data_IF_793355809065
#
_entry.id   IF_793355809065
#
_cell.length_a   1.000
_cell.length_b   1.000
_cell.length_c   1.000
_cell.angle_alpha   90.00
_cell.angle_beta   90.00
_cell.angle_gamma   90.00
#
_symmetry.space_group_name_H-M   'P 1'
#
loop_
_entity.id
_entity.type
_entity.pdbx_description
1 polymer ?
#
# COMPACT_ATOMS: atom_id res chain seq x y z
N UNK A 1 -10.30 7.76 21.86
CA UNK A 1 -9.25 7.75 20.86
C UNK A 1 -8.62 8.40 20.52
N UNK A 2 -7.21 7.72 20.46
CA UNK A 2 -5.91 7.98 20.24
C UNK A 2 -6.11 9.19 18.86
N UNK A 3 -5.31 9.83 19.53
CA UNK A 3 -4.91 11.73 18.31
C UNK A 3 -3.50 11.28 17.19
N UNK A 4 -3.26 11.70 16.09
CA UNK A 4 -1.95 11.97 15.94
C UNK A 4 -2.07 12.99 14.98
N UNK A 5 -0.72 13.29 14.94
CA UNK A 5 -0.91 14.57 14.33
C UNK A 5 -0.15 14.45 13.38
N UNK A 6 -0.74 15.31 11.88
CA UNK A 6 -0.36 14.95 10.48
C UNK A 6 0.33 15.96 10.06
N UNK A 7 1.40 15.95 8.77
CA UNK A 7 1.37 17.33 8.44
C UNK A 7 0.23 17.68 6.92
N UNK A 8 -0.29 16.30 6.19
CA UNK A 8 -1.07 15.96 5.51
C UNK A 8 -2.40 16.57 5.83
N UNK A 9 -2.85 16.20 7.08
CA UNK A 9 -4.14 15.59 7.45
C UNK A 9 -4.70 16.73 8.56
N UNK A 10 -3.55 17.36 9.30
CA UNK A 10 -3.71 17.74 10.65
C UNK A 10 -3.95 16.91 11.40
N UNK A 11 -4.70 17.12 12.64
CA UNK A 11 -4.64 16.02 13.43
C UNK A 11 -5.87 15.05 13.41
N UNK A 12 -5.66 13.85 13.41
CA UNK A 12 -6.58 12.53 12.95
C UNK A 12 -6.57 11.55 14.45
N UNK A 13 -8.16 11.70 14.88
CA UNK A 13 -8.29 10.67 15.61
C UNK A 13 -8.57 9.17 14.60
N UNK A 14 -8.29 8.55 15.54
CA UNK A 14 -8.05 7.19 15.15
C UNK A 14 -8.63 5.97 16.10
N UNK A 15 -9.22 4.64 15.48
CA UNK A 15 -9.63 3.57 16.32
C UNK A 15 -8.01 2.32 16.40
N UNK A 16 -7.63 1.95 17.43
CA UNK A 16 -6.12 1.25 17.28
C UNK A 16 -6.75 0.12 16.55
N UNK A 17 -7.39 -0.76 15.99
CA UNK A 17 -7.59 -1.49 15.25
C UNK A 17 -7.72 -1.53 13.95
N UNK A 18 -7.67 -0.38 13.84
CA UNK A 18 -7.56 0.26 12.19
C UNK A 18 -6.32 0.52 11.43
N UNK A 19 -5.06 0.27 12.22
CA UNK A 19 -4.05 0.74 11.91
C UNK A 19 -3.05 -0.37 11.59
N UNK A 20 -2.51 -0.39 10.57
CA UNK A 20 -1.73 -0.79 9.79
C UNK A 20 -0.71 -1.43 9.97
N UNK A 21 0.34 -2.91 10.59
CA UNK A 21 1.34 -2.45 11.02
C UNK A 21 2.39 -3.80 10.00
N UNK A 22 3.46 -2.73 9.91
CA UNK A 22 4.35 -3.72 8.96
C UNK A 22 5.57 -3.92 9.99
N UNK A 23 5.77 -5.58 10.44
CA UNK A 23 6.23 -6.14 11.17
C UNK A 23 7.70 -5.63 10.81
N UNK A 24 8.04 -5.74 9.70
CA UNK A 24 9.94 -5.35 9.27
C UNK A 24 9.79 -3.83 8.77
N UNK A 25 8.57 -3.28 8.79
CA UNK A 25 8.74 -1.70 8.22
C UNK A 25 8.81 -1.93 6.42
N UNK A 26 9.60 -0.64 6.07
CA UNK A 26 9.39 -0.94 4.82
C UNK A 26 10.74 -1.07 4.43
N UNK A 27 10.86 -0.92 2.66
CA UNK A 27 12.53 -0.69 2.90
C UNK A 27 12.75 0.97 2.91
N UNK A 28 13.83 0.88 3.48
CA UNK A 28 13.95 2.63 3.85
C UNK A 28 13.31 3.01 4.88
N UNK A 29 12.67 2.68 5.15
CA UNK A 29 11.80 2.28 6.50
C UNK A 29 11.46 2.23 7.44
N UNK A 30 12.60 1.03 7.87
CA UNK A 30 12.48 -0.16 8.55
C UNK A 30 12.15 0.46 10.03
N UNK A 31 11.94 1.33 10.61
CA UNK A 31 12.13 1.61 11.80
C UNK A 31 10.08 2.36 12.03
N UNK A 32 9.84 2.86 10.52
CA UNK A 32 8.40 3.09 10.26
C UNK A 32 7.44 1.80 10.21
N UNK A 33 6.71 1.67 11.46
CA UNK A 33 5.74 0.77 11.29
C UNK A 33 4.47 0.71 11.40
N UNK A 34 3.63 1.28 11.61
CA UNK A 34 2.61 1.70 11.79
C UNK A 34 1.87 2.56 11.13
N UNK A 35 0.94 2.45 10.56
CA UNK A 35 0.40 3.23 9.40
C UNK A 35 -1.18 3.35 9.24
N UNK A 36 -1.51 4.45 9.24
CA UNK A 36 -3.16 4.82 9.51
C UNK A 36 -3.82 4.78 7.97
N UNK A 37 -4.85 4.21 7.88
CA UNK A 37 -5.62 3.89 6.33
C UNK A 37 -5.81 5.51 6.27
N UNK A 38 -5.88 6.31 5.45
CA UNK A 38 -6.65 7.65 5.38
C UNK A 38 -7.36 7.81 4.20
N UNK A 39 -8.83 7.73 3.88
CA UNK A 39 -9.45 7.60 2.88
C UNK A 39 -10.06 9.07 2.85
N UNK A 40 -10.13 10.25 1.56
CA UNK A 40 -11.07 11.09 1.14
C UNK A 40 -12.13 11.03 0.09
N UNK A 41 -13.21 11.30 0.44
CA UNK A 41 -13.85 10.90 -0.57
C UNK A 41 -14.02 11.68 -2.35
N UNK A 42 -13.65 12.72 -1.66
CA UNK A 42 -12.90 13.55 -3.00
C UNK A 42 -12.36 13.35 -4.28
N UNK A 43 -10.65 12.04 -3.36
CA UNK A 43 -9.67 11.44 -4.17
C UNK A 43 -9.58 9.78 -4.30
N UNK A 44 -11.15 9.42 -3.94
CA UNK A 44 -11.54 8.04 -4.33
C UNK A 44 -11.19 7.67 -5.23
N UNK A 45 -10.79 6.57 -5.72
CA UNK A 45 -10.35 5.38 -4.71
C UNK A 45 -8.99 5.56 -4.19
N UNK A 46 -7.94 6.62 -3.94
CA UNK A 46 -6.81 6.50 -3.40
C UNK A 46 -6.81 6.16 -2.03
N UNK A 47 -6.22 5.81 -1.55
CA UNK A 47 -5.69 5.36 -0.02
C UNK A 47 -4.39 5.79 0.16
N UNK A 48 -4.15 7.13 1.79
CA UNK A 48 -3.55 7.37 1.98
C UNK A 48 -2.97 6.21 3.17
N UNK A 49 -1.79 6.18 3.14
CA UNK A 49 -0.72 5.48 4.47
C UNK A 49 -0.21 6.21 5.16
N UNK A 50 -0.67 6.98 6.65
CA UNK A 50 -0.21 8.13 6.74
C UNK A 50 0.56 7.27 8.04
N UNK A 51 1.89 7.70 8.18
CA UNK A 51 2.87 7.01 9.36
C UNK A 51 2.14 7.74 11.13
N UNK A 52 2.22 7.21 11.97
CA UNK A 52 1.87 7.11 13.28
C UNK A 52 2.90 7.74 14.04
N UNK A 53 4.11 7.50 12.94
CA UNK A 53 5.81 7.51 13.86
C UNK A 53 6.19 8.66 13.15
N UNK A 54 6.17 8.94 11.94
CA UNK A 54 6.98 10.52 11.54
C UNK A 54 5.48 10.94 10.50
N UNK A 55 5.48 12.19 11.65
CA UNK A 55 4.09 13.30 10.39
C UNK A 55 4.02 13.31 9.16
N UNK A 56 5.31 13.73 8.62
CA UNK A 56 5.36 14.21 7.14
C UNK A 56 5.53 13.24 6.47
N UNK A 57 5.77 11.40 6.78
CA UNK A 57 5.05 10.07 5.85
C UNK A 57 4.34 9.95 5.76
N UNK A 58 3.72 9.82 4.37
CA UNK A 58 2.49 9.87 4.19
C UNK A 58 3.29 8.66 2.88
N UNK A 59 2.02 7.61 2.17
CA UNK A 59 2.09 7.22 0.70
C UNK A 59 0.97 6.81 0.26
N UNK A 60 1.28 7.29 -1.01
CA UNK A 60 -0.63 7.68 -1.91
C UNK A 60 -0.86 6.09 -2.85
N UNK A 61 -1.81 5.18 -2.24
CA UNK A 61 -1.96 4.41 -3.00
C UNK A 61 -2.89 3.95 -3.40
N UNK A 62 -3.13 3.11 -4.47
CA UNK A 62 -4.62 2.93 -4.93
C UNK A 62 -4.56 1.23 -5.07
N UNK A 63 -5.73 0.59 -5.04
CA UNK A 63 -6.43 -0.66 -5.02
C UNK A 63 -5.68 -0.89 -6.42
N UNK A 64 -4.55 -2.22 -6.09
CA UNK A 64 -4.17 -2.95 -7.03
C UNK A 64 -4.49 -3.03 -8.68
N UNK A 65 -5.93 -3.64 -8.48
CA UNK A 65 -6.98 -3.91 -9.55
C UNK A 65 -7.52 -2.44 -10.40
N UNK A 66 -7.19 -0.76 -9.75
CA UNK A 66 -7.40 -0.47 -10.25
C UNK A 66 -6.48 0.43 -10.95
N UNK A 67 -4.97 0.04 -10.79
CA UNK A 67 -4.27 -0.18 -11.70
C UNK A 67 -3.79 -0.99 -12.97
N UNK A 68 -4.42 -2.24 -12.66
CA UNK A 68 -4.30 -3.29 -13.13
C UNK A 68 -5.44 -4.42 -13.39
N UNK A 69 -6.58 -4.28 -13.86
CA UNK A 69 -7.39 -5.31 -13.36
C UNK A 69 -7.52 -7.13 -13.45
N UNK A 70 -5.97 -7.08 -14.31
CA UNK A 70 -5.40 -8.15 -14.59
C UNK A 70 -4.14 -8.80 -13.70
N UNK A 71 -4.20 -8.37 -12.93
CA UNK A 71 -3.06 -8.26 -11.75
C UNK A 71 -2.70 -9.57 -11.16
N UNK A 72 -2.07 -10.21 -11.06
CA UNK A 72 -1.73 -11.49 -10.28
C UNK A 72 -0.84 -11.28 -9.20
N UNK A 73 -1.34 -11.49 -7.86
CA UNK A 73 -1.01 -11.57 -6.62
C UNK A 73 0.36 -12.68 -6.51
N UNK A 74 1.59 -12.61 -6.42
CA UNK A 74 2.07 -13.76 -5.65
C UNK A 74 3.32 -13.23 -4.14
N UNK A 75 3.01 -13.61 -3.51
CA UNK A 75 3.76 -13.78 -2.15
C UNK A 75 4.45 -14.65 -2.02
N UNK A 76 5.78 -14.36 -1.60
CA UNK A 76 6.97 -15.30 -1.20
C UNK A 76 6.42 -15.68 -0.12
N UNK A 77 7.09 -17.33 0.30
CA UNK A 77 6.83 -18.01 1.67
C UNK A 77 7.29 -17.25 2.84
N UNK A 78 8.33 -16.39 2.96
CA UNK A 78 8.84 -15.53 4.39
C UNK A 78 7.60 -14.38 4.36
N UNK A 79 7.45 -14.15 3.02
CA UNK A 79 6.12 -13.12 3.38
C UNK A 79 4.84 -13.17 3.62
N UNK A 80 4.60 -14.51 3.26
CA UNK A 80 2.95 -15.16 3.78
C UNK A 80 3.33 -15.53 5.46
N UNK A 81 4.51 -15.91 5.80
CA UNK A 81 4.70 -16.09 7.21
C UNK A 81 4.38 -14.86 8.13
N UNK A 82 4.51 -13.69 7.24
CA UNK A 82 5.09 -12.56 8.38
C UNK A 82 3.32 -11.97 8.61
N UNK A 83 2.44 -12.34 7.36
CA UNK A 83 1.17 -12.06 7.19
C UNK A 83 0.02 -13.15 7.84
N UNK A 84 0.64 -13.95 8.25
CA UNK A 84 0.21 -15.11 8.81
C UNK A 84 -0.83 -16.62 8.21
N UNK A 85 -0.43 -16.47 6.90
CA UNK A 85 -1.15 -17.35 6.10
C UNK A 85 -0.01 -18.48 5.82
N UNK A 86 -1.09 -19.72 5.43
CA UNK A 86 -0.25 -20.71 5.30
C UNK A 86 1.09 -20.53 3.87
N UNK A 87 2.46 -21.55 3.89
CA UNK A 87 3.51 -21.71 2.92
C UNK A 87 2.55 -21.90 1.46
N UNK A 88 1.45 -22.92 1.47
CA UNK A 88 1.39 -23.32 0.48
C UNK A 88 0.03 -23.29 -0.20
N UNK A 89 -0.29 -21.65 0.72
CA UNK A 89 -1.61 -21.07 -0.51
C UNK A 89 -1.35 -19.67 -0.25
N UNK A 90 -1.64 -19.31 -1.60
CA UNK A 90 -1.82 -17.76 -1.72
C UNK A 90 -3.24 -17.13 -1.54
N UNK A 91 -3.33 -16.17 -1.05
CA UNK A 91 -4.32 -15.22 -0.40
C UNK A 91 -5.03 -14.62 -1.57
N UNK A 92 -6.41 -14.51 -1.50
CA UNK A 92 -7.27 -14.38 -2.53
C UNK A 92 -7.26 -12.24 -2.14
N UNK A 93 -6.83 -11.81 -3.45
CA UNK A 93 -7.21 -10.45 -3.45
C UNK A 93 -8.84 -9.79 -3.09
N UNK A 94 -9.19 -8.95 -2.23
CA UNK A 94 -10.63 -8.43 -1.72
C UNK A 94 -11.03 -9.14 -0.47
N UNK A 95 -10.91 -10.65 -0.88
CA UNK A 95 -11.59 -11.48 0.75
C UNK A 95 -10.49 -11.57 1.44
N UNK A 96 -9.32 -12.07 1.69
CA UNK A 96 -8.55 -12.10 2.39
C UNK A 96 -7.42 -10.97 2.55
N UNK A 97 -6.88 -10.67 1.33
CA UNK A 97 -5.63 -9.34 1.67
C UNK A 97 -6.38 -8.44 0.95
N UNK A 98 -5.68 -7.20 1.37
CA UNK A 98 -6.11 -5.67 0.80
C UNK A 98 -4.74 -5.71 0.35
N UNK A 99 -4.55 -5.52 -1.20
CA UNK A 99 -3.33 -5.39 -1.87
C UNK A 99 -3.41 -3.94 -2.92
N UNK A 100 -2.19 -2.68 -2.54
CA UNK A 100 -2.30 -1.71 -2.89
C UNK A 100 -1.16 -1.42 -3.56
N UNK A 101 -0.98 -0.77 -4.75
CA UNK A 101 -0.17 -0.05 -5.68
C UNK A 101 0.35 1.25 -4.97
N UNK A 102 1.83 1.50 -4.55
CA UNK A 102 2.30 2.64 -4.33
C UNK A 102 2.22 3.80 -5.59
N UNK A 103 2.43 5.01 -5.41
CA UNK A 103 2.10 5.77 -6.38
C UNK A 103 3.17 6.50 -6.23
N UNK A 104 3.94 6.84 -7.19
CA UNK A 104 4.94 8.27 -7.01
C UNK A 104 4.44 9.39 -8.13
N UNK A 105 4.46 10.70 -7.53
CA UNK A 105 3.86 11.76 -8.62
C UNK A 105 5.14 12.24 -8.85
N UNK A 106 5.34 12.48 -10.32
CA UNK A 106 6.36 13.66 -11.02
C UNK A 106 6.18 14.13 -11.42
N UNK A 107 6.81 15.22 -12.28
CA UNK A 107 6.59 16.42 -13.18
C UNK A 107 6.45 15.07 -14.63
N UNK A 108 6.95 14.28 -15.02
CA UNK A 108 6.70 13.78 -15.57
C UNK A 108 5.81 12.56 -15.71
N UNK A 109 4.63 12.60 -15.38
CA UNK A 109 3.21 11.99 -14.64
C UNK A 109 3.52 10.99 -13.42
N UNK A 110 2.67 10.19 -13.14
CA UNK A 110 2.41 9.46 -11.97
C UNK A 110 2.64 8.05 -12.98
N UNK A 111 3.34 7.84 -11.80
CA UNK A 111 3.61 5.82 -11.73
C UNK A 111 3.48 5.26 -10.28
N UNK A 112 2.53 3.70 -10.64
CA UNK A 112 2.74 2.61 -9.51
C UNK A 112 3.32 1.90 -9.66
N UNK A 113 3.88 1.64 -8.42
CA UNK A 113 4.31 0.23 -8.38
C UNK A 113 4.00 -1.07 -8.04
N UNK A 114 4.01 -1.85 -9.64
CA UNK A 114 3.40 -3.43 -9.47
C UNK A 114 4.22 -3.95 -9.30
N UNK A 115 5.76 -4.18 -9.22
CA UNK A 115 6.45 -5.27 -8.54
C UNK A 115 6.56 -5.31 -7.04
N UNK A 116 6.19 -4.16 -6.04
CA UNK A 116 6.12 -4.58 -4.81
C UNK A 116 5.21 -3.96 -4.31
N UNK A 117 4.05 -4.73 -4.63
CA UNK A 117 2.66 -4.23 -3.49
C UNK A 117 2.61 -3.42 -2.25
N UNK A 118 2.19 -2.98 -1.65
CA UNK A 118 1.86 -3.63 -0.06
C UNK A 118 0.57 -4.21 0.27
N UNK A 119 0.92 -5.41 1.02
CA UNK A 119 -0.43 -6.05 1.11
C UNK A 119 -0.89 -6.51 2.65
N UNK A 120 -1.78 -6.59 2.64
CA UNK A 120 -2.85 -6.35 4.33
C UNK A 120 -3.55 -7.66 3.95
N UNK A 121 -3.00 -8.21 5.27
CA UNK A 121 -4.40 -9.49 6.11
C UNK A 121 -5.46 -8.80 6.49
N UNK A 122 -6.27 -8.89 5.88
CA UNK A 122 -7.35 -7.78 6.69
C UNK A 122 -7.92 -8.20 7.57
N UNK A 123 -7.56 -9.76 8.62
CA UNK A 123 -8.04 -9.96 9.76
C UNK A 123 -7.36 -9.37 11.06
N UNK A 124 -5.88 -9.62 10.91
CA UNK A 124 -4.96 -9.05 11.66
C UNK A 124 -4.57 -7.62 10.97
N UNK A 125 -4.61 -7.25 10.47
CA UNK A 125 -3.93 -5.71 9.35
C UNK A 125 -2.61 -5.55 9.62
N UNK A 126 -1.42 -7.19 10.03
CA UNK A 126 -0.25 -7.00 9.54
C UNK A 126 -0.26 -6.96 7.99
N UNK A 127 0.98 -5.83 7.50
CA UNK A 127 1.30 -6.02 6.14
C UNK A 127 2.54 -6.03 5.77
N UNK A 128 2.87 -6.41 3.95
CA UNK A 128 4.34 -6.17 4.04
C UNK A 128 4.32 -6.18 2.42
N UNK A 129 5.83 -5.20 1.75
CA UNK A 129 5.99 -4.83 0.85
C UNK A 129 6.01 -6.46 -0.15
N UNK A 130 5.32 -6.68 -0.88
CA UNK A 130 5.14 -8.18 -1.25
C UNK A 130 6.27 -8.00 -2.96
N UNK A 131 7.25 -8.25 -2.59
CA UNK A 131 8.24 -7.96 -3.91
C UNK A 131 8.35 -9.29 -4.45
N UNK A 132 8.22 -10.15 -5.34
CA UNK A 132 8.12 -10.87 -6.83
C UNK A 132 9.14 -10.64 -7.92
N UNK A 133 10.49 -10.54 -7.89
CA UNK A 133 11.34 -9.82 -9.30
C UNK A 133 11.06 -11.24 -9.88
N UNK A 134 10.16 -12.08 -10.28
CA UNK A 134 9.96 -13.26 -11.06
C UNK A 134 8.37 -12.62 -12.15
N UNK A 135 7.89 -11.93 -10.85
CA UNK A 135 6.65 -11.59 -12.04
C UNK A 135 6.59 -10.97 -13.07
N UNK A 136 7.52 -9.87 -13.52
CA UNK A 136 7.25 -8.79 -15.00
C UNK A 136 6.90 -8.06 -15.03
N UNK A 137 6.18 -7.51 -13.39
CA UNK A 137 5.97 -6.31 -13.22
C UNK A 137 6.85 -5.00 -13.39
N UNK A 138 6.68 -4.03 -13.44
CA UNK A 138 6.98 -2.59 -13.66
C UNK A 138 7.12 -2.07 -12.25
N UNK A 139 8.21 -1.95 -11.18
CA UNK A 139 7.48 -0.63 -10.38
C UNK A 139 7.39 0.81 -10.66
N UNK A 140 7.45 1.20 -12.31
CA UNK A 140 7.19 2.67 -12.35
C UNK A 140 6.13 2.45 -13.68
N UNK A 141 4.75 1.40 -12.95
CA UNK A 141 3.87 1.73 -14.21
C UNK A 141 2.87 2.84 -14.50
N UNK A 142 3.30 3.27 -16.10
CA UNK A 142 2.30 3.97 -15.72
C UNK A 142 0.69 4.13 -15.38
N UNK A 143 0.27 5.67 -15.16
CA UNK A 143 -1.12 4.82 -14.27
C UNK A 143 -1.72 6.35 -15.46
N UNK A 144 -1.38 7.45 -15.85
CA UNK A 144 -1.89 8.49 -16.84
C UNK A 144 -0.69 8.55 -18.61
N UNK A 145 -1.38 7.33 -19.45
CA UNK A 145 -0.77 7.80 -20.63
C UNK A 145 -0.61 8.65 -21.24
N UNK A 146 0.36 9.01 -22.07
CA UNK A 146 0.91 10.49 -22.67
C UNK A 146 0.02 10.77 -23.10
N UNK A 147 -1.36 9.76 -23.69
CA UNK A 147 -2.14 11.41 -24.41
C UNK A 147 -2.65 12.05 -23.09
N UNK A 148 -2.98 11.77 -21.92
CA UNK A 148 -3.59 12.00 -20.69
C UNK A 148 -2.99 13.39 -20.50
N UNK A 149 -1.63 13.06 -20.39
CA UNK A 149 -0.74 14.12 -20.10
C UNK A 149 -0.28 15.43 -21.16
N UNK A 150 -0.71 15.10 -22.82
CA UNK A 150 -0.64 15.79 -24.10
C UNK A 150 -2.00 17.04 -23.81
N UNK A 151 -2.73 16.51 -22.66
CA UNK A 151 -3.82 17.79 -23.01
C UNK A 151 -3.52 18.83 -21.60
#
# INVERSE_FOLDING_TARGET
>A
MPETETTNFGTISFARESVFEFPHGLPGFEERRKFLPVQNPLTAPILFLQSLEDPGLCFTTLPIWVVDPHYRLHITEPDLEILGFPADRQPRIGDEVLCLAVLSVRKTGTTANLLAPLVVNLKSYRAVQAVSPESGYSYQHPLFPQEGAAC
#
